data_IF_883119069843
#
_entry.id   IF_883119069843
#
_cell.length_a   1.000
_cell.length_b   1.000
_cell.length_c   1.000
_cell.angle_alpha   90.00
_cell.angle_beta   90.00
_cell.angle_gamma   90.00
#
_symmetry.space_group_name_H-M   'P 1'
#
loop_
_entity.id
_entity.type
_entity.pdbx_description
1 polymer ?
#
# COMPACT_ATOMS: atom_id res chain seq x y z
N UNK A 1 9.31 -56.33 -7.19
CA UNK A 1 8.98 -57.32 -6.56
C UNK A 1 7.91 -58.35 -7.05
N UNK A 2 8.46 -59.40 -6.91
CA UNK A 2 7.81 -60.84 -7.87
C UNK A 2 6.27 -60.62 -7.29
N UNK A 3 5.30 -60.87 -8.37
CA UNK A 3 3.87 -60.96 -7.68
C UNK A 3 3.81 -62.13 -7.33
N UNK A 4 4.19 -62.93 -7.81
CA UNK A 4 4.26 -64.60 -7.35
C UNK A 4 4.15 -64.86 -5.74
N UNK A 5 5.52 -63.91 -5.04
CA UNK A 5 5.96 -64.48 -4.08
C UNK A 5 4.44 -63.66 -2.65
N UNK A 6 4.13 -62.14 -3.09
CA UNK A 6 3.20 -61.28 -1.98
C UNK A 6 2.06 -62.41 -2.58
N UNK A 7 1.73 -62.74 -3.48
CA UNK A 7 0.53 -63.86 -3.73
C UNK A 7 0.52 -65.03 -3.01
N UNK A 8 1.73 -65.78 -2.86
CA UNK A 8 1.72 -66.80 -2.22
C UNK A 8 1.84 -66.77 -0.66
N UNK A 9 2.34 -65.31 0.06
CA UNK A 9 2.21 -65.46 1.90
C UNK A 9 0.87 -64.09 2.19
N UNK A 10 0.35 -63.80 0.68
CA UNK A 10 -1.20 -62.93 1.48
C UNK A 10 -2.00 -63.34 1.00
N UNK A 11 -1.78 -64.28 0.20
CA UNK A 11 -3.52 -64.55 -0.24
C UNK A 11 -4.36 -65.02 0.94
N UNK A 12 -4.81 -64.75 1.37
CA UNK A 12 -6.14 -65.30 2.01
C UNK A 12 -7.47 -65.01 2.13
N UNK A 13 -7.89 -66.06 1.80
CA UNK A 13 -9.57 -66.48 1.66
C UNK A 13 -10.79 -65.97 2.31
N UNK A 14 -10.52 -64.13 3.03
CA UNK A 14 -11.47 -63.73 3.84
C UNK A 14 -11.19 -62.24 4.12
N UNK A 15 -12.30 -61.69 4.97
CA UNK A 15 -12.19 -59.80 5.43
C UNK A 15 -11.26 -60.20 6.25
N UNK A 16 -9.76 -60.88 6.32
CA UNK A 16 -8.89 -60.42 7.19
C UNK A 16 -8.07 -59.27 6.78
N UNK A 17 -6.95 -58.95 8.26
CA UNK A 17 -6.48 -57.88 7.88
C UNK A 17 -5.37 -58.08 6.48
N UNK A 18 -4.99 -59.41 6.77
CA UNK A 18 -3.83 -59.52 5.81
C UNK A 18 -4.46 -59.32 4.44
N UNK A 19 -6.05 -59.44 3.73
CA UNK A 19 -6.96 -59.36 2.65
C UNK A 19 -6.46 -58.18 2.39
N UNK A 20 -6.63 -57.10 3.37
CA UNK A 20 -6.86 -55.81 3.12
C UNK A 20 -5.01 -55.17 2.89
N UNK A 21 -4.24 -55.84 3.79
CA UNK A 21 -2.85 -55.33 3.11
C UNK A 21 -2.83 -55.65 1.53
N UNK A 22 -3.27 -57.34 1.04
CA UNK A 22 -2.81 -57.69 0.05
C UNK A 22 -3.15 -56.46 -0.85
N UNK A 23 -4.81 -56.73 -0.78
CA UNK A 23 -4.76 -55.49 -1.76
C UNK A 23 -4.15 -54.04 -1.62
N UNK A 24 -3.61 -53.47 -0.48
CA UNK A 24 -3.33 -51.89 -0.76
C UNK A 24 -2.07 -52.33 -0.73
N UNK A 25 -1.23 -53.79 -1.25
CA UNK A 25 0.27 -53.91 -1.99
C UNK A 25 0.24 -53.98 -3.45
N UNK A 26 -0.74 -54.41 -3.82
CA UNK A 26 -1.61 -54.79 -5.57
C UNK A 26 -1.77 -53.30 -5.72
N UNK A 27 -2.39 -52.76 -5.02
CA UNK A 27 -2.64 -51.19 -5.76
C UNK A 27 -1.60 -50.45 -5.57
N UNK A 28 -0.96 -50.28 -4.66
CA UNK A 28 0.36 -49.51 -4.09
C UNK A 28 1.07 -50.07 -5.91
N UNK A 29 1.50 -51.00 -6.05
CA UNK A 29 2.08 -51.70 -7.21
C UNK A 29 1.62 -51.42 -8.59
N UNK A 30 0.46 -51.09 -8.47
CA UNK A 30 -0.38 -50.60 -9.81
C UNK A 30 0.06 -49.46 -10.50
N UNK A 31 -0.39 -48.56 -8.77
CA UNK A 31 0.03 -47.09 -9.19
C UNK A 31 1.62 -46.59 -9.34
N UNK A 32 2.26 -47.58 -9.38
CA UNK A 32 4.07 -47.53 -9.21
C UNK A 32 4.07 -47.27 -10.67
N UNK A 33 3.58 -48.63 -11.13
CA UNK A 33 3.37 -49.03 -12.77
C UNK A 33 3.03 -47.60 -13.51
N UNK A 34 1.01 -47.40 -12.79
CA UNK A 34 0.91 -45.91 -13.79
C UNK A 34 1.12 -44.90 -14.37
N UNK A 35 1.89 -44.63 -13.01
CA UNK A 35 3.08 -43.78 -13.05
C UNK A 35 4.61 -43.56 -13.44
N UNK A 36 4.82 -44.80 -14.04
CA UNK A 36 6.53 -45.16 -14.18
C UNK A 36 7.11 -44.39 -13.16
N UNK A 37 6.90 -44.71 -11.46
CA UNK A 37 7.56 -44.22 -10.66
C UNK A 37 8.53 -45.39 -10.53
N UNK A 38 10.04 -45.13 -10.74
CA UNK A 38 10.79 -45.71 -10.27
C UNK A 38 11.33 -46.01 -8.69
N UNK A 39 11.84 -46.69 -8.10
CA UNK A 39 11.69 -46.77 -6.37
C UNK A 39 12.20 -45.52 -5.91
N UNK A 40 12.85 -44.85 -6.01
CA UNK A 40 13.50 -43.64 -5.89
C UNK A 40 12.38 -42.23 -5.70
N UNK A 41 11.89 -42.16 -7.30
CA UNK A 41 10.48 -40.76 -7.30
C UNK A 41 9.19 -40.82 -6.58
N UNK A 42 8.96 -42.41 -5.69
CA UNK A 42 7.46 -42.50 -5.68
C UNK A 42 7.68 -41.25 -3.82
N UNK A 43 8.72 -41.90 -3.27
CA UNK A 43 8.82 -40.95 -2.06
C UNK A 43 9.18 -39.74 -2.35
N UNK A 44 10.23 -39.27 -3.31
CA UNK A 44 9.59 -38.01 -3.64
C UNK A 44 8.50 -37.26 -3.59
N UNK A 45 7.92 -37.79 -4.53
CA UNK A 45 6.49 -37.54 -4.79
C UNK A 45 5.13 -37.30 -3.57
N UNK A 46 5.48 -38.08 -3.13
CA UNK A 46 4.66 -38.47 -1.59
C UNK A 46 5.30 -37.25 -1.19
N UNK A 47 6.90 -37.15 -0.34
CA UNK A 47 7.02 -35.63 0.19
C UNK A 47 6.48 -34.62 -0.42
N UNK A 48 7.09 -34.78 -1.68
CA UNK A 48 6.54 -33.22 -2.40
C UNK A 48 4.79 -32.60 -2.42
N UNK A 49 3.68 -34.04 -2.49
CA UNK A 49 2.60 -34.22 -2.23
C UNK A 49 2.27 -33.50 -1.00
N UNK A 50 2.77 -34.06 0.30
CA UNK A 50 2.44 -33.66 1.91
C UNK A 50 3.38 -32.08 1.80
N UNK A 51 4.02 -31.66 1.25
CA UNK A 51 4.57 -30.39 1.40
C UNK A 51 3.86 -29.24 0.27
N UNK A 52 3.03 -29.59 -0.33
CA UNK A 52 1.74 -28.86 -0.90
C UNK A 52 0.80 -28.97 -0.37
N UNK A 53 0.17 -29.76 0.62
CA UNK A 53 -0.25 -29.87 1.62
C UNK A 53 -0.39 -28.85 2.48
N UNK A 54 0.84 -29.34 3.18
CA UNK A 54 0.97 -28.23 4.21
C UNK A 54 1.47 -26.44 3.77
N UNK A 55 1.48 -26.47 2.90
CA UNK A 55 2.16 -25.02 2.14
C UNK A 55 0.03 -24.36 2.04
N UNK A 56 -1.02 -25.35 0.86
CA UNK A 56 -1.95 -25.00 1.17
C UNK A 56 -2.74 -24.83 2.40
N UNK A 57 -2.62 -25.78 3.47
CA UNK A 57 -3.31 -25.72 4.80
C UNK A 57 -2.80 -24.43 5.54
N UNK A 58 -1.56 -24.11 5.46
CA UNK A 58 -0.99 -22.35 5.89
C UNK A 58 -1.39 -21.73 5.36
N UNK A 59 -1.30 -21.38 3.81
CA UNK A 59 -2.48 -20.59 3.01
C UNK A 59 -3.54 -20.07 3.77
N UNK A 60 -4.25 -21.36 3.52
CA UNK A 60 -5.67 -20.82 3.69
C UNK A 60 -5.98 -20.57 5.72
N UNK A 61 -5.01 -20.63 6.56
CA UNK A 61 -4.81 -20.20 7.36
C UNK A 61 -4.49 -18.80 7.49
N UNK A 62 -3.50 -19.02 7.09
CA UNK A 62 -3.46 -16.84 6.84
C UNK A 62 -4.24 -16.14 6.36
N UNK A 63 -5.12 -17.00 5.08
CA UNK A 63 -6.08 -15.97 4.43
C UNK A 63 -7.38 -15.64 5.95
N UNK A 64 -7.52 -16.73 6.57
CA UNK A 64 -8.49 -17.14 7.96
C UNK A 64 -7.68 -15.51 8.78
N UNK A 65 -6.83 -15.73 8.99
CA UNK A 65 -6.72 -14.97 10.18
C UNK A 65 -6.85 -13.47 9.56
N UNK A 66 -5.95 -12.63 8.21
CA UNK A 66 -6.29 -11.70 7.38
C UNK A 66 -7.75 -11.35 7.73
N UNK A 67 -8.70 -12.34 7.80
CA UNK A 67 -10.02 -11.83 7.46
C UNK A 67 -10.35 -11.33 8.91
N UNK A 68 -9.48 -12.16 9.91
CA UNK A 68 -10.13 -11.34 11.34
C UNK A 68 -9.40 -10.25 11.94
N UNK A 69 -7.85 -10.06 11.27
CA UNK A 69 -7.30 -8.69 11.63
C UNK A 69 -8.12 -7.42 10.88
N UNK A 70 -8.69 -7.92 9.47
CA UNK A 70 -9.69 -6.58 8.68
C UNK A 70 -10.72 -6.36 9.60
N UNK A 71 -11.36 -7.29 10.00
CA UNK A 71 -12.17 -7.00 11.41
C UNK A 71 -12.30 -6.38 12.51
N UNK A 72 -11.22 -6.44 13.46
CA UNK A 72 -10.32 -5.73 14.75
C UNK A 72 -10.28 -4.83 13.49
N UNK A 73 -9.62 -4.25 12.88
CA UNK A 73 -8.91 -2.74 12.32
C UNK A 73 -10.54 -1.77 12.03
N UNK A 74 -11.69 -2.41 11.40
CA UNK A 74 -12.38 -2.15 11.45
C UNK A 74 -13.30 -1.47 12.31
N UNK A 75 -13.32 -2.47 13.71
CA UNK A 75 -13.67 -1.97 15.05
C UNK A 75 -13.26 -1.02 15.95
N UNK A 76 -11.78 -1.41 15.47
CA UNK A 76 -11.17 -0.51 16.12
C UNK A 76 -11.16 0.88 15.89
N UNK A 77 -11.17 0.73 14.42
CA UNK A 77 -11.64 2.37 13.83
C UNK A 77 -12.62 2.92 13.73
N UNK A 78 -13.74 2.20 14.36
CA UNK A 78 -14.97 2.79 14.46
C UNK A 78 -15.24 3.02 15.47
N UNK A 79 -14.26 2.46 17.10
CA UNK A 79 -14.53 3.18 18.31
C UNK A 79 -13.65 4.46 18.15
N UNK A 80 -12.33 4.39 17.44
CA UNK A 80 -11.58 5.87 17.89
C UNK A 80 -12.20 6.78 16.94
N UNK A 81 -13.49 6.28 16.01
CA UNK A 81 -14.06 7.56 15.22
C UNK A 81 -14.95 8.37 16.06
N UNK A 82 -15.51 7.20 17.29
CA UNK A 82 -16.71 7.83 18.02
C UNK A 82 -15.60 8.72 19.22
N UNK A 83 -14.83 8.12 19.59
CA UNK A 83 -13.85 9.04 20.51
C UNK A 83 -13.25 10.63 20.27
N UNK A 84 -12.75 9.92 18.96
CA UNK A 84 -11.72 11.60 18.25
C UNK A 84 -13.33 12.50 17.92
N UNK A 85 -13.48 13.25 18.39
CA UNK A 85 -14.32 14.39 17.61
C UNK A 85 -13.43 15.56 16.97
N UNK A 86 -12.68 15.41 16.74
CA UNK A 86 -11.33 16.03 15.94
C UNK A 86 -11.63 16.14 14.61
N UNK A 87 -12.44 15.75 14.25
CA UNK A 87 -12.81 15.63 12.31
C UNK A 87 -13.89 16.30 12.33
N UNK A 88 -14.58 16.57 13.17
CA UNK A 88 -15.17 18.03 12.74
C UNK A 88 -14.87 19.58 13.11
N UNK A 89 -13.83 19.43 14.50
CA UNK A 89 -13.20 20.40 14.81
C UNK A 89 -12.05 20.91 13.66
N UNK A 90 -11.48 20.04 13.38
CA UNK A 90 -11.00 20.04 11.91
C UNK A 90 -11.75 20.62 10.57
N UNK A 91 -12.67 20.15 10.40
CA UNK A 91 -13.29 20.73 9.22
C UNK A 91 -13.96 22.45 9.67
N UNK A 92 -14.33 22.93 10.71
CA UNK A 92 -14.40 24.06 11.23
C UNK A 92 -13.17 24.67 11.10
N UNK A 93 -12.29 24.52 11.26
CA UNK A 93 -10.72 25.34 11.49
C UNK A 93 -10.61 25.60 10.11
N UNK A 94 -10.98 24.95 9.03
CA UNK A 94 -10.67 25.07 7.41
C UNK A 94 -10.75 26.34 6.90
N UNK A 95 -12.49 26.83 7.40
CA UNK A 95 -12.51 28.36 6.84
C UNK A 95 -12.51 29.54 7.71
N UNK A 96 -11.77 29.12 9.01
CA UNK A 96 -10.92 29.85 9.64
C UNK A 96 -9.54 30.03 8.89
N UNK A 97 -8.98 28.82 8.99
CA UNK A 97 -7.44 29.24 8.58
C UNK A 97 -7.85 29.65 6.80
N UNK A 98 -8.92 29.43 6.01
CA UNK A 98 -8.65 30.16 4.65
C UNK A 98 -9.08 31.69 4.34
N UNK A 99 -9.42 31.92 5.41
CA UNK A 99 -9.96 33.58 5.66
C UNK A 99 -8.49 34.16 6.30
N UNK A 100 -7.42 33.65 7.14
CA UNK A 100 -6.54 34.16 7.58
C UNK A 100 -5.40 33.85 6.19
N UNK A 101 -5.78 33.22 5.83
CA UNK A 101 -4.58 33.25 4.66
C UNK A 101 -4.69 34.23 3.65
N UNK A 102 -5.98 34.12 3.34
CA UNK A 102 -6.33 35.36 2.72
C UNK A 102 -6.01 37.05 3.09
N UNK A 103 -6.91 37.16 3.96
CA UNK A 103 -6.28 38.37 4.84
C UNK A 103 -4.65 38.45 4.94
N UNK A 104 -3.42 37.49 5.23
CA UNK A 104 -2.49 38.01 5.67
C UNK A 104 -1.79 38.26 3.70
N UNK A 105 -2.41 37.33 2.69
CA UNK A 105 -2.15 37.77 1.24
C UNK A 105 -2.37 38.99 1.27
N UNK A 106 -3.35 39.83 1.59
CA UNK A 106 -4.06 41.06 1.18
C UNK A 106 -2.94 42.10 2.42
N UNK A 107 -2.60 41.85 3.06
CA UNK A 107 -1.65 42.55 3.64
C UNK A 107 0.09 42.90 3.52
N UNK A 108 0.27 41.54 3.43
CA UNK A 108 1.68 41.23 1.99
C UNK A 108 1.59 42.26 1.22
N UNK A 109 0.25 42.03 0.51
CA UNK A 109 0.27 43.16 -0.92
C UNK A 109 0.25 44.84 -0.52
N UNK A 110 -0.58 45.17 0.22
CA UNK A 110 -0.65 46.83 0.91
C UNK A 110 1.00 47.11 1.20
N UNK A 111 1.59 46.40 2.17
CA UNK A 111 2.88 46.23 2.76
C UNK A 111 3.78 46.79 1.60
N UNK A 112 3.87 45.95 0.47
CA UNK A 112 4.66 46.21 -0.33
C UNK A 112 4.35 47.09 -1.51
N UNK A 113 3.07 47.54 -1.35
CA UNK A 113 2.61 48.88 -2.28
C UNK A 113 3.03 50.44 -1.50
N UNK A 114 3.06 50.17 -0.07
CA UNK A 114 3.07 51.12 0.93
C UNK A 114 4.87 51.45 0.82
N UNK A 115 5.80 50.64 0.78
CA UNK A 115 6.92 50.29 0.94
C UNK A 115 7.22 50.92 -0.59
N UNK A 116 7.21 50.47 -1.87
CA UNK A 116 7.10 51.09 -3.23
C UNK A 116 6.77 52.92 -3.18
N UNK A 117 5.56 52.66 -2.68
CA UNK A 117 4.67 54.65 -2.54
C UNK A 117 5.87 55.54 -1.59
N UNK A 118 6.24 54.71 -0.86
CA UNK A 118 7.23 55.27 0.03
C UNK A 118 8.80 55.44 -0.30
N UNK A 119 9.11 54.82 -0.86
CA UNK A 119 10.00 54.75 -2.11
C UNK A 119 10.77 55.67 -2.94
N UNK A 120 9.44 55.67 -3.52
CA UNK A 120 8.89 56.42 -4.42
C UNK A 120 8.80 58.52 -4.25
N UNK A 121 8.32 58.75 -2.96
CA UNK A 121 8.58 59.74 -2.44
C UNK A 121 9.52 60.22 -1.56
N UNK A 122 10.31 59.35 -1.36
CA UNK A 122 11.83 59.31 -0.99
C UNK A 122 12.99 59.61 -2.17
N UNK A 123 12.79 58.99 -3.09
CA UNK A 123 13.20 59.54 -4.74
C UNK A 123 13.17 60.79 -5.22
N UNK A 124 11.60 61.55 -4.83
CA UNK A 124 11.19 62.22 -5.31
C UNK A 124 11.61 63.68 -4.64
N UNK A 125 11.78 63.79 -3.22
CA UNK A 125 12.36 64.37 -2.37
C UNK A 125 14.18 64.73 -2.45
N UNK A 126 14.50 63.53 -2.90
CA UNK A 126 15.72 64.04 -3.30
C UNK A 126 16.59 64.09 -4.49
N UNK A 127 15.87 64.52 -5.64
CA UNK A 127 15.65 64.65 -6.64
C UNK A 127 16.03 65.94 -7.07
N UNK A 128 17.33 66.83 -7.99
CA UNK A 128 17.27 67.69 -8.06
C UNK A 128 16.29 68.72 -8.40
N UNK A 129 16.14 69.36 -7.71
CA UNK A 129 15.07 70.92 -8.09
C UNK A 129 15.43 71.48 -9.58
N UNK A 130 15.19 71.20 -10.77
CA UNK A 130 16.08 71.73 -11.92
C UNK A 130 15.38 72.94 -12.06
N UNK A 131 15.64 74.05 -11.48
CA UNK A 131 15.41 75.60 -11.99
C UNK A 131 15.32 75.60 -13.57
N UNK A 132 14.92 75.75 -14.52
CA UNK A 132 15.18 75.64 -15.70
C UNK A 132 14.86 77.43 -15.73
N UNK A 133 16.09 78.21 -15.70
CA UNK A 133 15.96 79.76 -15.90
C UNK A 133 15.22 79.77 -17.32
N UNK A 134 14.57 80.76 -17.70
CA UNK A 134 14.05 81.14 -18.81
C UNK A 134 14.61 81.80 -19.31
N UNK A 135 15.87 81.45 -20.28
CA UNK A 135 16.32 82.53 -21.09
C UNK A 135 15.66 83.21 -22.33
N UNK A 136 15.16 84.61 -22.15
CA UNK A 136 14.49 85.17 -22.60
C UNK A 136 15.18 85.48 -24.27
N UNK A 137 15.07 85.13 -25.37
CA UNK A 137 15.75 85.52 -26.44
C UNK A 137 16.19 87.48 -26.54
N UNK A 138 17.29 87.44 -26.77
CA UNK A 138 17.81 88.57 -27.04
C UNK A 138 16.77 88.84 -28.17
N UNK A 139 16.29 90.23 -28.43
CA UNK A 139 15.95 90.94 -29.90
C UNK A 139 16.98 91.63 -30.03
N UNK A 140 17.62 90.96 -31.35
CA UNK A 140 19.07 91.58 -32.33
C UNK A 140 18.03 92.69 -33.21
N UNK A 141 18.17 93.98 -32.45
CA UNK A 141 17.97 94.80 -33.41
C UNK A 141 18.49 95.29 -34.75
N UNK A 142 18.32 95.27 -36.36
CA UNK A 142 18.65 96.16 -37.20
C UNK A 142 17.74 96.93 -37.63
#
# INVERSE_FOLDING_TARGET
MDNIVIHKYYRSYGYSISSLLYRFLIADNDLRTYFHLNLYYGILTTLLCLFAVVVITCSIAYSSAADGDEKIFYDTQKETRKILPRRESILDIRPAYTCIRKHLKQTEIFQEKCDKTAQSQWRRSRSPKVFCRIVNPVTSSA
#
